data_IF_449681035604
#
_entry.id   IF_449681035604
#
_cell.length_a   1.000
_cell.length_b   1.000
_cell.length_c   1.000
_cell.angle_alpha   90.00
_cell.angle_beta   90.00
_cell.angle_gamma   90.00
#
_symmetry.space_group_name_H-M   'P 1'
#
loop_
_entity.id
_entity.type
_entity.pdbx_description
1 polymer ?
#
# COMPACT_ATOMS: atom_id res chain seq x y z
N UNK A 1 5.24 -12.09 20.00
CA UNK A 1 4.83 -11.10 19.00
C UNK A 1 3.22 -10.96 18.63
N UNK A 2 2.04 -10.35 19.06
CA UNK A 2 0.47 -10.50 18.81
C UNK A 2 0.69 -10.09 17.17
N UNK A 3 -0.57 -10.88 17.31
CA UNK A 3 -1.42 -10.99 15.85
C UNK A 3 -0.88 -9.36 14.77
N UNK A 4 -1.56 -8.45 15.71
CA UNK A 4 -1.83 -7.19 15.68
C UNK A 4 -0.35 -6.51 15.56
N UNK A 5 0.77 -6.89 16.13
CA UNK A 5 2.23 -6.00 15.48
C UNK A 5 2.86 -6.85 14.55
N UNK A 6 2.57 -7.83 14.51
CA UNK A 6 3.45 -8.63 13.61
C UNK A 6 2.88 -8.33 11.86
N UNK A 7 1.37 -7.92 11.84
CA UNK A 7 0.32 -7.49 10.75
C UNK A 7 1.28 -6.23 10.59
N UNK A 8 1.26 -5.34 11.62
CA UNK A 8 1.74 -4.24 11.66
C UNK A 8 3.01 -3.89 10.85
N UNK A 9 3.83 -4.59 11.17
CA UNK A 9 5.06 -4.77 10.92
C UNK A 9 5.24 -4.72 9.06
N UNK A 10 5.00 -6.33 9.07
CA UNK A 10 4.83 -6.75 7.02
C UNK A 10 3.81 -5.56 6.78
N UNK A 11 3.00 -4.76 7.17
CA UNK A 11 2.51 -3.87 6.35
C UNK A 11 3.05 -2.47 6.58
N UNK A 12 3.97 -1.81 7.36
CA UNK A 12 4.83 -0.78 7.26
C UNK A 12 5.97 -1.34 6.36
N UNK A 13 6.71 -2.29 6.65
CA UNK A 13 7.72 -2.66 5.51
C UNK A 13 7.25 -2.32 4.13
N UNK A 14 5.91 -3.20 3.57
CA UNK A 14 5.31 -3.38 2.53
C UNK A 14 4.94 -2.12 1.53
N UNK A 15 4.12 -1.23 2.40
CA UNK A 15 4.02 0.17 2.05
C UNK A 15 5.05 1.40 2.06
N UNK A 16 6.26 0.80 2.83
CA UNK A 16 7.31 1.89 2.45
C UNK A 16 7.71 1.68 1.63
N UNK A 17 7.97 0.32 1.23
CA UNK A 17 9.25 -0.03 -0.09
C UNK A 17 8.03 0.37 -1.02
N UNK A 18 6.64 0.31 -0.97
CA UNK A 18 6.10 1.09 -2.00
C UNK A 18 5.67 2.26 -2.59
N UNK A 19 6.03 2.85 -1.15
CA UNK A 19 6.30 4.20 -0.79
C UNK A 19 7.99 4.69 -2.12
N UNK A 20 8.94 4.21 -1.47
CA UNK A 20 10.07 4.41 -2.09
C UNK A 20 9.65 4.48 -3.76
N UNK A 21 8.96 3.22 -4.40
CA UNK A 21 9.11 3.31 -5.47
C UNK A 21 8.12 4.36 -6.45
N UNK A 22 6.76 4.93 -5.65
CA UNK A 22 6.24 5.96 -5.47
C UNK A 22 7.32 7.16 -5.64
N UNK A 23 8.20 7.51 -4.54
CA UNK A 23 8.96 8.68 -5.11
C UNK A 23 10.34 8.33 -6.25
N UNK A 24 10.44 7.30 -7.04
CA UNK A 24 11.09 7.27 -7.64
C UNK A 24 10.28 7.34 -9.13
N UNK A 25 9.18 7.04 -9.00
CA UNK A 25 8.30 7.84 -9.93
C UNK A 25 7.98 9.06 -10.45
N UNK A 26 8.10 9.77 -9.22
CA UNK A 26 7.99 10.76 -9.28
C UNK A 26 8.78 11.59 -9.77
N UNK A 27 10.29 11.22 -9.01
CA UNK A 27 11.65 11.48 -9.70
C UNK A 27 12.18 11.23 -11.43
N UNK A 28 10.84 10.46 -11.82
CA UNK A 28 11.23 10.41 -12.97
C UNK A 28 11.83 8.88 -13.84
N UNK A 29 11.91 7.97 -12.41
CA UNK A 29 12.43 6.54 -12.64
C UNK A 29 11.77 6.12 -14.19
N UNK A 30 12.58 5.20 -14.86
CA UNK A 30 12.44 4.66 -15.97
C UNK A 30 10.99 3.19 -15.93
N UNK A 31 10.46 3.52 -14.43
CA UNK A 31 9.40 2.29 -14.10
C UNK A 31 8.17 2.44 -14.13
N UNK A 32 7.51 3.22 -15.66
CA UNK A 32 6.09 3.85 -15.62
C UNK A 32 5.25 2.31 -16.17
N UNK A 33 5.98 1.23 -16.92
CA UNK A 33 5.28 0.00 -17.13
C UNK A 33 4.99 -0.97 -15.94
N UNK A 34 5.67 -0.53 -14.59
CA UNK A 34 5.08 -1.13 -13.52
C UNK A 34 3.96 -0.41 -12.72
N UNK A 35 4.05 0.31 -13.69
CA UNK A 35 2.67 1.34 -12.56
C UNK A 35 1.30 2.24 -13.40
N UNK A 36 0.23 1.89 -12.97
CA UNK A 36 -0.79 2.96 -13.42
C UNK A 36 -1.32 1.41 -15.21
N UNK A 37 -1.67 0.33 -14.99
CA UNK A 37 -2.21 -0.97 -15.61
C UNK A 37 -0.41 -0.80 -16.69
N UNK A 38 0.15 -0.28 -16.91
CA UNK A 38 1.62 0.14 -17.18
C UNK A 38 1.28 0.08 -18.80
N UNK A 39 0.28 1.87 -18.85
CA UNK A 39 -0.10 2.50 -19.90
C UNK A 39 1.20 3.07 -20.38
N UNK A 40 1.88 3.49 -20.07
CA UNK A 40 3.22 4.13 -19.91
C UNK A 40 4.68 3.34 -19.66
N UNK A 41 5.24 2.68 -20.80
CA UNK A 41 6.62 2.42 -21.25
C UNK A 41 7.56 3.80 -20.44
N UNK A 42 8.53 3.19 -19.56
CA UNK A 42 9.65 4.08 -19.05
C UNK A 42 9.48 5.49 -18.70
N UNK A 43 9.85 6.66 -18.54
CA UNK A 43 9.56 7.65 -17.53
C UNK A 43 7.23 7.77 -17.53
N UNK A 44 6.98 8.43 -16.45
CA UNK A 44 5.65 8.59 -16.96
C UNK A 44 5.48 10.16 -17.04
N UNK A 45 4.37 10.21 -17.92
CA UNK A 45 4.21 11.65 -17.86
C UNK A 45 3.80 12.44 -16.52
N UNK A 46 4.08 13.75 -16.50
CA UNK A 46 3.64 14.78 -15.48
C UNK A 46 2.48 14.64 -14.59
N UNK A 47 1.29 14.12 -15.47
CA UNK A 47 0.06 14.07 -15.12
C UNK A 47 0.15 12.55 -14.11
N UNK A 48 0.59 11.53 -14.25
CA UNK A 48 0.26 10.61 -13.52
C UNK A 48 2.12 10.14 -12.39
N UNK A 49 2.46 11.22 -12.77
CA UNK A 49 3.76 11.44 -11.55
C UNK A 49 2.83 12.19 -10.59
N UNK A 50 2.31 13.15 -10.81
CA UNK A 50 1.29 13.81 -9.53
C UNK A 50 0.23 12.64 -9.25
N UNK A 51 -0.29 11.71 -9.89
CA UNK A 51 -0.84 10.39 -9.58
C UNK A 51 -0.12 9.84 -8.65
N UNK A 52 1.00 9.53 -8.61
CA UNK A 52 2.26 8.80 -7.79
C UNK A 52 2.63 10.30 -6.13
N UNK A 53 2.32 11.18 -6.71
CA UNK A 53 2.47 11.76 -5.15
C UNK A 53 1.73 11.74 -4.37
N UNK A 54 0.14 11.74 -4.85
CA UNK A 54 -1.40 11.75 -4.20
C UNK A 54 -0.87 10.29 -3.63
N UNK A 55 -0.63 9.36 -4.60
CA UNK A 55 -0.48 7.36 -3.56
C UNK A 55 0.60 7.47 -2.52
N UNK A 56 1.85 8.39 -2.58
CA UNK A 56 2.33 8.34 -1.70
C UNK A 56 1.91 9.39 -0.79
N UNK A 57 1.46 10.54 -0.63
CA UNK A 57 0.52 10.90 0.62
C UNK A 57 0.16 9.56 1.13
N UNK A 58 -0.94 9.48 0.74
CA UNK A 58 -1.56 8.17 1.20
C UNK A 58 -1.30 6.99 1.68
N UNK A 59 -0.27 6.42 1.31
CA UNK A 59 0.47 5.38 1.99
C UNK A 59 1.33 6.06 3.02
N UNK A 60 1.65 7.11 3.23
CA UNK A 60 2.43 7.60 4.17
C UNK A 60 1.80 7.84 5.30
N UNK A 61 0.27 8.13 5.64
CA UNK A 61 -0.90 7.72 6.20
C UNK A 61 -1.13 6.66 6.50
N UNK A 62 -0.87 5.62 5.95
CA UNK A 62 -1.59 4.13 5.84
C UNK A 62 -0.17 3.26 6.75
N UNK A 63 1.19 3.97 6.78
CA UNK A 63 1.87 3.34 7.56
C UNK A 63 2.44 4.04 8.89
N UNK A 64 1.63 5.33 8.99
CA UNK A 64 1.40 6.65 9.95
C UNK A 64 0.41 5.69 11.41
N UNK A 65 -0.29 5.02 10.42
CA UNK A 65 -1.77 4.37 11.15
C UNK A 65 -1.13 3.04 11.35
N UNK A 66 -0.32 2.06 10.92
CA UNK A 66 0.25 1.19 11.60
C UNK A 66 1.13 0.98 12.02
N UNK A 67 1.68 2.29 11.97
CA UNK A 67 2.50 2.55 13.85
C UNK A 67 2.29 2.85 14.25
N UNK A 68 1.09 3.16 14.40
CA UNK A 68 0.05 3.51 16.02
C UNK A 68 -0.25 2.06 16.52
N UNK A 69 -0.35 0.93 15.27
CA UNK A 69 -0.89 -0.22 15.81
C UNK A 69 0.38 -0.58 16.29
N UNK A 70 1.25 -0.68 15.81
CA UNK A 70 2.69 -1.35 16.92
C UNK A 70 3.12 -0.79 17.78
N UNK A 71 2.08 0.48 18.17
CA UNK A 71 2.46 1.07 19.28
C UNK A 71 3.78 2.10 19.70
N UNK A 72 4.36 2.47 18.06
CA UNK A 72 5.24 3.01 17.98
C UNK A 72 5.10 4.39 18.12
N UNK A 73 3.70 4.63 17.13
CA UNK A 73 3.05 6.31 17.48
C UNK A 73 1.50 6.35 18.05
N UNK A 74 1.56 6.90 18.46
CA UNK A 74 -0.14 7.37 19.58
C UNK A 74 -1.31 6.89 18.70
N UNK A 75 -2.28 6.06 18.60
CA UNK A 75 -3.47 6.27 18.17
C UNK A 75 -4.05 7.57 18.21
N UNK A 76 -4.48 8.05 16.77
CA UNK A 76 -5.17 9.43 16.65
C UNK A 76 -6.40 8.87 16.75
N UNK A 77 -6.79 7.63 16.18
CA UNK A 77 -8.72 7.47 16.11
C UNK A 77 -8.74 6.37 17.98
N UNK A 78 -9.77 6.81 18.40
CA UNK A 78 -10.58 5.94 19.44
C UNK A 78 -11.08 4.76 18.74
N UNK A 79 -10.53 3.67 19.77
CA UNK A 79 -11.11 2.32 19.74
C UNK A 79 -12.38 1.78 18.88
N UNK A 80 -12.98 2.36 18.81
CA UNK A 80 -14.19 2.28 17.23
C UNK A 80 -14.18 2.87 16.21
N UNK A 81 -13.33 3.98 16.29
CA UNK A 81 -13.13 4.09 14.81
C UNK A 81 -11.76 3.38 14.40
N UNK A 82 -11.13 3.39 15.24
CA UNK A 82 -9.73 2.51 15.07
C UNK A 82 -9.93 1.30 14.54
N UNK A 83 -10.99 0.66 14.69
CA UNK A 83 -11.77 -1.14 14.43
C UNK A 83 -12.00 -0.90 12.84
N UNK A 84 -13.23 0.47 12.73
CA UNK A 84 -13.90 0.69 11.24
C UNK A 84 -12.41 0.97 10.52
N UNK A 85 -11.35 1.66 10.73
CA UNK A 85 -10.58 2.09 10.17
C UNK A 85 -10.01 1.03 9.47
N UNK A 86 -9.45 -0.17 10.44
CA UNK A 86 -8.42 -1.34 10.21
C UNK A 86 -8.96 -2.21 8.95
N UNK A 87 -10.57 -1.85 9.32
CA UNK A 87 -11.27 -3.09 8.67
C UNK A 87 -11.88 -2.34 7.15
N UNK A 88 -11.78 -1.16 7.32
CA UNK A 88 -11.83 -0.55 5.89
C UNK A 88 -10.24 -0.61 5.34
N UNK A 89 -9.05 -0.41 5.59
CA UNK A 89 -7.68 -1.42 5.00
C UNK A 89 -7.79 -2.49 4.32
N UNK A 90 -8.64 -3.27 5.05
CA UNK A 90 -8.73 -4.36 4.58
C UNK A 90 -9.59 -4.57 3.16
N UNK A 91 -10.55 -4.12 2.75
CA UNK A 91 -11.62 -3.70 2.21
C UNK A 91 -10.42 -3.17 0.87
N UNK A 92 -9.78 -1.76 0.99
CA UNK A 92 -8.76 -1.11 0.18
C UNK A 92 -8.12 -2.42 -0.27
N UNK A 93 -7.71 -3.21 0.75
CA UNK A 93 -6.47 -4.00 -0.25
C UNK A 93 -6.91 -5.22 -0.38
N UNK A 94 -8.61 -5.54 -0.69
CA UNK A 94 -9.01 -6.70 -1.29
C UNK A 94 -9.15 -5.87 -2.67
N UNK A 95 -9.61 -4.75 -2.94
CA UNK A 95 -9.78 -4.23 -4.25
C UNK A 95 -8.36 -3.61 -4.72
N UNK A 96 -7.12 -3.79 -4.10
CA UNK A 96 -5.90 -3.51 -4.22
C UNK A 96 -5.24 -4.98 -5.12
N UNK A 97 -5.34 -5.95 -4.33
CA UNK A 97 -5.63 -7.08 -4.92
C UNK A 97 -5.92 -7.73 -5.81
N UNK A 98 -7.32 -7.81 -6.54
CA UNK A 98 -7.91 -7.67 -7.82
C UNK A 98 -7.01 -6.59 -8.63
N UNK A 99 -7.19 -5.78 -8.24
CA UNK A 99 -6.59 -4.63 -9.38
C UNK A 99 -5.62 -5.08 -10.08
N UNK A 100 -4.91 -5.79 -9.18
CA UNK A 100 -3.48 -5.78 -9.41
C UNK A 100 -3.20 -7.25 -10.06
N UNK A 101 -3.98 -8.13 -9.79
CA UNK A 101 -4.33 -9.21 -9.98
C UNK A 101 -5.01 -9.46 -11.82
N UNK A 102 -5.93 -8.85 -12.04
CA UNK A 102 -6.60 -8.50 -13.51
C UNK A 102 -5.92 -7.63 -14.49
N UNK A 103 -5.34 -6.79 -13.92
CA UNK A 103 -4.26 -6.19 -14.70
C UNK A 103 -3.97 -6.87 -16.14
N UNK A 104 -3.72 -6.09 -17.20
CA UNK A 104 -3.42 -6.17 -18.46
C UNK A 104 -2.04 -6.25 -18.71
N UNK A 105 -1.18 -6.00 -17.75
CA UNK A 105 0.63 -5.72 -17.33
C UNK A 105 0.69 -6.98 -16.90
N UNK A 106 1.48 -7.92 -17.53
CA UNK A 106 2.24 -8.95 -17.03
C UNK A 106 3.40 -8.40 -15.91
N UNK A 107 3.94 -7.40 -16.06
CA UNK A 107 4.95 -6.93 -15.22
C UNK A 107 4.11 -6.82 -13.99
N UNK A 108 3.03 -5.37 -14.26
CA UNK A 108 2.23 -5.54 -12.81
C UNK A 108 1.67 -6.60 -12.31
N UNK A 109 1.27 -7.66 -12.76
CA UNK A 109 0.72 -8.55 -12.15
C UNK A 109 1.87 -9.54 -11.28
N UNK A 110 2.84 -9.58 -12.25
CA UNK A 110 4.16 -10.13 -11.27
C UNK A 110 4.85 -9.95 -9.73
N UNK A 111 4.46 -8.64 -10.17
CA UNK A 111 5.55 -7.48 -9.01
C UNK A 111 4.08 -7.26 -8.51
N UNK A 112 2.89 -6.96 -8.24
CA UNK A 112 2.39 -6.40 -7.11
C UNK A 112 1.35 -7.41 -6.92
N UNK A 113 0.55 -8.28 -7.60
CA UNK A 113 -0.03 -9.08 -6.97
C UNK A 113 -0.03 -9.99 -5.95
N UNK A 114 1.48 -10.64 -5.62
CA UNK A 114 1.84 -11.19 -4.51
C UNK A 114 1.81 -10.43 -3.14
N UNK A 115 2.59 -8.93 -3.89
CA UNK A 115 2.84 -7.76 -2.52
C UNK A 115 1.35 -7.33 -1.98
N UNK A 116 0.21 -7.10 -3.15
CA UNK A 116 -0.64 -6.64 -2.22
C UNK A 116 -1.58 -7.90 -1.68
N UNK A 117 -1.32 -9.02 -2.18
CA UNK A 117 -1.42 -10.49 -1.54
C UNK A 117 -1.15 -10.74 0.19
N UNK A 118 -0.04 -10.49 0.06
CA UNK A 118 0.89 -9.85 1.53
C UNK A 118 0.20 -9.16 2.77
N UNK A 119 -0.37 -7.79 1.85
CA UNK A 119 -0.37 -6.76 1.90
C UNK A 119 -1.95 -7.28 3.13
N UNK A 120 -2.71 -7.53 2.10
CA UNK A 120 -4.02 -7.67 2.44
C UNK A 120 -3.65 -8.97 3.62
N UNK A 121 -3.38 -10.07 3.32
CA UNK A 121 -2.89 -11.04 5.16
C UNK A 121 -2.56 -10.01 5.85
N UNK A 122 -1.45 -9.06 5.77
CA UNK A 122 -1.12 -8.57 7.25
C UNK A 122 -1.92 -7.42 7.20
N UNK A 123 -3.22 -6.86 6.71
CA UNK A 123 -3.84 -5.91 7.11
C UNK A 123 -5.47 -6.67 7.51
N UNK A 124 -5.42 -7.93 7.27
CA UNK A 124 -6.77 -9.14 8.15
C UNK A 124 -6.28 -9.52 9.83
N UNK A 125 -4.80 -9.68 9.87
CA UNK A 125 -4.18 -9.80 10.99
C UNK A 125 -4.24 -8.19 11.68
N UNK A 126 -4.15 -7.65 11.57
CA UNK A 126 -4.15 -6.25 12.22
C UNK A 126 -5.69 -5.78 12.89
N UNK A 127 -7.10 -6.39 11.76
CA UNK A 127 -8.59 -5.92 11.44
C UNK A 127 -8.57 -7.35 12.67
N UNK A 128 -8.13 -8.47 12.99
CA UNK A 128 -8.79 -9.48 13.36
C UNK A 128 -8.43 -9.57 15.52
N UNK A 129 -7.21 -9.16 15.47
CA UNK A 129 -6.42 -9.33 16.39
C UNK A 129 -6.45 -7.94 17.57
#
# INVERSE_FOLDING_TARGET
MNLVTLGSWVAIIAFSAISLFQIALIAGAPWGEYAFGGAHKGKLPVSFRVGSAFTLALYIGIVGHYLAQAGVLTKFLDAGLNGIANWALVALNVFSLLANSLTQSQKEKTVWAPVAFVILLASLLVAIG
#
